data_IF_399858771421
#
_entry.id   IF_399858771421
#
_cell.length_a   1.000
_cell.length_b   1.000
_cell.length_c   1.000
_cell.angle_alpha   90.00
_cell.angle_beta   90.00
_cell.angle_gamma   90.00
#
_symmetry.space_group_name_H-M   'P 1'
#
loop_
_entity.id
_entity.type
_entity.pdbx_description
1 polymer ?
#
# COMPACT_ATOMS: atom_id res chain seq x y z
N UNK A 1 -9.94 -2.39 -9.33
CA UNK A 1 -10.56 -3.85 -9.45
C UNK A 1 -12.40 -2.89 -9.33
N UNK A 2 -12.47 -1.96 -8.55
CA UNK A 2 -14.00 -1.16 -8.34
C UNK A 2 -13.98 -0.23 -8.91
N UNK A 3 -13.25 0.08 -9.79
CA UNK A 3 -13.54 1.30 -10.57
C UNK A 3 -14.86 1.44 -11.42
N UNK A 4 -15.89 2.33 -11.53
CA UNK A 4 -17.30 2.34 -11.78
C UNK A 4 -18.24 1.32 -11.61
N UNK A 5 -18.00 1.07 -10.04
CA UNK A 5 -19.35 0.22 -9.62
C UNK A 5 -20.25 1.11 -8.97
N UNK A 6 -21.22 0.69 -9.52
CA UNK A 6 -22.48 1.08 -9.81
C UNK A 6 -23.16 1.26 -7.96
N UNK A 7 -23.11 2.61 -7.45
CA UNK A 7 -23.79 3.10 -6.15
C UNK A 7 -22.17 3.32 -5.45
N UNK A 8 -21.04 3.76 -5.85
CA UNK A 8 -20.24 3.90 -4.76
C UNK A 8 -19.61 4.41 -5.87
N UNK A 9 -18.51 5.76 -5.13
CA UNK A 9 -17.67 7.06 -4.83
C UNK A 9 -16.31 6.26 -4.74
N UNK A 10 -15.54 6.12 -6.26
CA UNK A 10 -14.13 5.54 -6.22
C UNK A 10 -12.83 6.38 -6.15
N UNK A 11 -12.28 6.31 -4.56
CA UNK A 11 -11.02 7.45 -4.85
C UNK A 11 -10.19 6.75 -5.15
N UNK A 12 -9.01 6.97 -5.94
CA UNK A 12 -7.65 6.42 -5.82
C UNK A 12 -6.66 7.27 -5.37
N UNK A 13 -5.95 6.60 -4.63
CA UNK A 13 -4.84 7.46 -3.71
C UNK A 13 -4.95 9.33 -3.46
N UNK A 14 -6.75 9.66 -2.97
CA UNK A 14 -6.92 11.04 -2.56
C UNK A 14 -5.92 11.83 -1.89
N UNK A 15 -5.03 10.95 -1.15
CA UNK A 15 -3.84 12.01 -0.01
C UNK A 15 -2.76 12.22 -0.93
N UNK A 16 -2.74 11.80 -2.04
CA UNK A 16 -1.04 12.03 -2.68
C UNK A 16 -1.25 13.16 -3.52
N UNK A 17 0.24 14.11 -2.87
CA UNK A 17 0.67 14.96 -2.67
C UNK A 17 0.64 15.86 -4.33
N UNK A 18 0.50 15.36 -5.13
CA UNK A 18 0.43 15.67 -6.62
C UNK A 18 -0.87 15.58 -7.09
N UNK A 19 -2.10 15.32 -6.89
CA UNK A 19 -3.36 15.24 -7.59
C UNK A 19 -3.68 16.29 -7.55
N UNK A 20 -3.90 17.29 -6.70
CA UNK A 20 -4.32 18.59 -6.62
C UNK A 20 -3.70 19.38 -7.65
N UNK A 21 -2.59 19.72 -7.60
CA UNK A 21 -1.52 20.15 -8.75
C UNK A 21 -1.69 19.69 -10.23
N UNK A 22 -2.18 18.97 -10.69
CA UNK A 22 -2.61 18.50 -11.57
C UNK A 22 -4.08 18.39 -12.20
N UNK A 23 -4.99 18.60 -10.83
CA UNK A 23 -6.06 18.98 -11.68
C UNK A 23 -6.75 19.94 -12.65
N UNK A 24 -7.31 20.03 -13.42
CA UNK A 24 -8.34 18.85 -14.14
C UNK A 24 -7.68 17.82 -14.67
N UNK A 25 -6.35 18.21 -15.32
CA UNK A 25 -5.79 16.89 -16.13
C UNK A 25 -6.40 15.90 -15.30
N UNK A 26 -6.18 14.79 -16.15
CA UNK A 26 -6.10 13.27 -15.74
C UNK A 26 -5.14 12.48 -15.73
N UNK A 27 -4.71 11.76 -14.67
CA UNK A 27 -3.58 11.10 -14.57
C UNK A 27 -3.71 10.08 -15.89
N UNK A 28 -2.24 9.84 -16.24
CA UNK A 28 -2.11 8.77 -17.20
C UNK A 28 -2.89 7.57 -17.25
N UNK A 29 -2.83 7.28 -16.39
CA UNK A 29 -3.75 5.54 -16.05
C UNK A 29 -5.10 6.46 -16.17
N UNK A 30 -5.81 7.31 -16.21
CA UNK A 30 -7.46 7.47 -16.38
C UNK A 30 -7.42 7.48 -15.09
N UNK A 31 -7.06 7.91 -13.93
CA UNK A 31 -7.13 7.01 -12.46
C UNK A 31 -8.24 8.34 -12.03
N UNK A 32 -8.09 9.60 -12.15
CA UNK A 32 -8.76 10.53 -11.13
C UNK A 32 -10.03 11.31 -12.00
N UNK A 33 -11.00 10.53 -12.45
CA UNK A 33 -12.28 10.85 -13.34
C UNK A 33 -12.97 11.02 -12.44
N UNK A 34 -13.44 10.70 -10.85
CA UNK A 34 -14.14 11.16 -9.65
C UNK A 34 -13.33 12.10 -9.42
N UNK A 35 -12.24 12.52 -9.18
CA UNK A 35 -11.51 14.07 -8.54
C UNK A 35 -11.72 14.88 -9.55
N UNK A 36 -12.07 14.64 -10.84
CA UNK A 36 -12.34 15.63 -11.96
C UNK A 36 -14.04 16.08 -11.50
N UNK A 37 -14.85 15.16 -11.72
CA UNK A 37 -16.07 15.51 -10.88
C UNK A 37 -15.81 16.34 -9.82
N UNK A 38 -15.77 16.09 -8.58
CA UNK A 38 -15.38 16.98 -8.07
C UNK A 38 -14.92 18.29 -7.71
N UNK A 39 -13.94 18.61 -8.87
CA UNK A 39 -13.21 19.57 -9.29
C UNK A 39 -14.41 20.44 -10.26
N UNK A 40 -14.97 19.82 -10.73
CA UNK A 40 -15.82 20.61 -11.98
C UNK A 40 -17.46 20.83 -11.12
N UNK A 41 -18.10 20.47 -10.47
CA UNK A 41 -19.31 19.86 -9.72
C UNK A 41 -19.15 20.49 -8.13
N UNK A 42 -18.63 20.63 -7.32
CA UNK A 42 -18.00 20.63 -6.24
C UNK A 42 -16.88 21.56 -5.46
N UNK A 43 -15.81 22.64 -7.09
CA UNK A 43 -14.71 23.09 -6.58
C UNK A 43 -14.36 23.38 -4.92
N UNK A 44 -15.55 24.23 -4.82
CA UNK A 44 -15.12 25.46 -3.00
C UNK A 44 -15.19 24.31 -2.45
N UNK A 45 -15.43 22.98 -2.04
CA UNK A 45 -15.78 22.72 -0.58
C UNK A 45 -14.54 21.48 -0.66
N UNK A 46 -14.58 20.57 -2.15
CA UNK A 46 -13.10 20.30 -2.87
C UNK A 46 -11.88 20.73 -1.67
N UNK A 47 -11.88 21.81 -2.63
CA UNK A 47 -10.46 22.59 -2.56
C UNK A 47 -10.57 23.14 -0.84
N UNK A 48 -11.20 23.55 -0.38
CA UNK A 48 -11.24 23.44 1.57
C UNK A 48 -11.08 22.67 2.28
N UNK A 49 -11.42 21.18 1.69
CA UNK A 49 -11.52 19.77 2.57
C UNK A 49 -10.11 19.06 2.04
N UNK A 50 -9.42 19.52 0.58
CA UNK A 50 -8.37 18.54 0.39
C UNK A 50 -7.24 18.75 1.49
N UNK A 51 -6.83 17.58 1.85
CA UNK A 51 -5.44 17.42 2.72
C UNK A 51 -4.97 16.00 2.11
N UNK A 52 -3.48 16.70 2.11
CA UNK A 52 -2.80 15.65 1.75
C UNK A 52 -1.69 14.75 2.69
N UNK A 53 -1.17 13.44 2.60
CA UNK A 53 -0.32 13.24 3.44
C UNK A 53 1.14 13.05 2.66
N UNK A 54 2.12 13.90 3.88
CA UNK A 54 3.54 13.52 3.43
C UNK A 54 4.12 12.41 3.92
N UNK A 55 5.38 12.09 3.40
CA UNK A 55 6.02 10.47 3.36
C UNK A 55 6.02 10.46 5.17
N UNK A 56 6.64 11.89 6.14
CA UNK A 56 6.94 11.80 7.30
C UNK A 56 5.87 11.29 7.83
N UNK A 57 4.56 12.32 7.52
CA UNK A 57 3.01 12.13 8.12
C UNK A 57 2.56 11.18 8.01
N UNK A 58 2.81 9.94 7.29
CA UNK A 58 2.24 8.51 6.88
C UNK A 58 2.77 7.79 8.47
N UNK A 59 3.48 8.19 8.95
CA UNK A 59 4.22 7.34 10.10
C UNK A 59 3.36 8.15 11.65
N UNK A 60 2.11 8.56 11.28
CA UNK A 60 1.48 9.04 12.38
C UNK A 60 0.79 7.41 12.55
N UNK A 61 -0.07 7.40 13.71
CA UNK A 61 -0.90 6.43 14.08
C UNK A 61 -2.15 6.83 14.36
N UNK A 62 -2.44 8.42 14.12
CA UNK A 62 -3.61 9.07 14.09
C UNK A 62 -3.88 9.99 12.97
N UNK A 63 -5.09 10.12 12.21
CA UNK A 63 -5.22 11.45 11.66
C UNK A 63 -5.57 12.85 12.34
N UNK A 64 -4.77 13.76 11.23
CA UNK A 64 -5.13 15.07 11.59
C UNK A 64 -6.45 15.60 11.48
N UNK A 65 -6.68 16.66 12.34
CA UNK A 65 -8.06 17.22 11.61
C UNK A 65 -8.52 17.53 10.33
N UNK A 66 -7.37 18.31 9.68
CA UNK A 66 -7.34 18.64 8.51
C UNK A 66 -7.48 17.11 7.45
N UNK A 67 -6.90 15.71 7.77
CA UNK A 67 -6.61 14.39 7.18
C UNK A 67 -8.00 13.95 7.35
N UNK A 68 -9.07 14.31 9.09
CA UNK A 68 -10.33 13.48 9.07
C UNK A 68 -11.33 14.44 8.29
N UNK A 69 -10.94 15.76 8.26
CA UNK A 69 -12.44 16.62 7.46
C UNK A 69 -11.94 16.04 6.04
N UNK A 70 -11.33 15.76 5.25
CA UNK A 70 -10.94 15.25 3.76
C UNK A 70 -11.89 14.11 4.00
N UNK A 71 -11.29 12.91 4.57
CA UNK A 71 -11.67 11.58 4.40
C UNK A 71 -13.68 11.81 4.72
N UNK A 72 -13.82 12.63 5.29
CA UNK A 72 -15.38 12.77 6.16
C UNK A 72 -15.85 13.30 4.86
N UNK A 73 -15.26 14.28 3.94
CA UNK A 73 -16.04 15.42 2.90
C UNK A 73 -15.74 13.90 1.56
N UNK A 74 -14.82 12.95 1.21
CA UNK A 74 -15.02 11.65 0.34
C UNK A 74 -15.44 10.98 0.57
N UNK A 75 -16.05 10.64 2.02
CA UNK A 75 -16.98 9.49 2.55
C UNK A 75 -18.55 10.13 2.59
N UNK A 76 -19.12 11.11 1.90
CA UNK A 76 -20.04 11.32 2.52
C UNK A 76 -21.40 10.62 1.72
N UNK A 77 -20.79 9.59 1.01
CA UNK A 77 -21.73 8.46 -0.24
C UNK A 77 -20.97 7.28 0.26
N UNK A 78 -21.56 6.09 0.28
CA UNK A 78 -20.90 4.62 -0.12
C UNK A 78 -19.12 5.24 -1.00
N UNK A 79 -18.50 4.98 -0.35
CA UNK A 79 -17.38 4.88 -0.94
C UNK A 79 -16.40 3.96 -0.75
N UNK A 80 -15.58 3.65 -1.90
CA UNK A 80 -14.42 2.99 -1.80
C UNK A 80 -13.00 3.50 -2.23
N UNK A 81 -11.91 3.82 -1.47
CA UNK A 81 -11.20 4.03 -1.37
C UNK A 81 -10.00 3.68 -1.76
N UNK A 82 -9.08 4.02 -2.57
CA UNK A 82 -7.90 3.12 -2.68
C UNK A 82 -6.78 3.75 -2.00
N UNK A 83 -6.41 3.66 -0.71
CA UNK A 83 -5.16 4.11 0.28
C UNK A 83 -4.03 3.85 0.48
N UNK A 84 -3.56 4.86 -0.55
CA UNK A 84 -1.99 5.62 -0.09
C UNK A 84 -1.51 5.70 0.99
N UNK A 85 -0.36 5.92 1.70
CA UNK A 85 -0.01 6.78 2.85
C UNK A 85 -0.98 6.33 4.30
N UNK A 86 -1.68 6.04 4.14
CA UNK A 86 -2.74 5.72 5.54
C UNK A 86 -2.40 4.63 6.19
N UNK A 87 -2.11 3.77 5.67
CA UNK A 87 -2.09 2.23 6.93
C UNK A 87 -1.53 2.09 8.05
N UNK A 88 -0.73 3.12 8.43
CA UNK A 88 -0.09 3.14 10.15
C UNK A 88 -1.75 3.91 10.59
N UNK A 89 -2.38 4.82 10.15
CA UNK A 89 -3.65 5.15 10.45
C UNK A 89 -5.09 4.61 10.89
N UNK A 90 -4.96 3.37 10.45
CA UNK A 90 -6.03 2.13 10.49
C UNK A 90 -7.11 1.80 11.79
N UNK A 91 -6.26 1.82 12.52
CA UNK A 91 -7.22 2.09 14.24
C UNK A 91 -7.79 3.11 14.48
N UNK A 92 -7.14 4.33 13.75
CA UNK A 92 -7.98 5.87 14.04
C UNK A 92 -9.13 5.53 13.10
N UNK A 93 -8.86 5.33 11.96
CA UNK A 93 -10.22 5.23 10.58
C UNK A 93 -10.96 4.40 11.51
N UNK A 94 -10.74 2.86 11.48
CA UNK A 94 -11.85 2.54 12.59
C UNK A 94 -12.17 2.84 13.53
N UNK A 95 -11.97 3.56 14.82
CA UNK A 95 -12.23 4.16 15.20
C UNK A 95 -13.40 5.61 15.44
N UNK A 96 -12.95 6.12 14.45
CA UNK A 96 -13.88 6.99 13.78
C UNK A 96 -15.10 7.11 12.72
N UNK A 97 -15.15 5.70 12.45
CA UNK A 97 -16.07 5.35 11.09
C UNK A 97 -16.03 4.03 11.14
N UNK A 98 -16.91 3.94 12.08
CA UNK A 98 -17.76 2.33 12.33
C UNK A 98 -18.21 1.59 11.39
N UNK A 99 -18.90 1.73 10.21
CA UNK A 99 -19.32 1.20 9.50
C UNK A 99 -18.49 0.74 8.11
N UNK A 100 -16.51 0.90 8.20
CA UNK A 100 -15.94 0.88 7.56
C UNK A 100 -15.32 -0.12 7.66
N UNK A 101 -15.12 -0.90 6.16
CA UNK A 101 -14.37 -2.31 6.28
C UNK A 101 -12.86 -1.95 5.34
N UNK A 102 -12.13 -2.63 6.15
CA UNK A 102 -10.50 -2.25 5.49
C UNK A 102 -10.12 -3.55 5.03
N UNK A 103 -9.44 -3.62 3.75
CA UNK A 103 -8.29 -4.38 3.32
C UNK A 103 -7.24 -3.83 3.09
N UNK A 104 -6.44 -4.45 3.93
CA UNK A 104 -5.20 -4.51 3.42
C UNK A 104 -4.71 -5.19 2.29
N UNK A 105 -4.20 -4.66 1.30
CA UNK A 105 -3.58 -5.78 0.19
C UNK A 105 -2.70 -5.70 0.06
N UNK A 106 -1.53 -6.80 -0.06
CA UNK A 106 -0.37 -7.02 -0.08
C UNK A 106 -0.11 -7.38 -1.60
N UNK A 107 1.37 -7.49 -1.68
CA UNK A 107 2.16 -8.08 -3.15
C UNK A 107 3.03 -9.46 -2.34
N UNK A 108 3.50 -10.32 -2.84
CA UNK A 108 4.68 -10.53 -2.53
C UNK A 108 6.10 -9.74 -2.35
N UNK A 109 6.77 -10.23 -1.22
CA UNK A 109 8.11 -8.84 -0.48
C UNK A 109 8.49 -8.35 -2.05
N UNK A 110 9.07 -10.02 -2.70
CA UNK A 110 9.92 -9.53 -4.03
C UNK A 110 9.53 -8.84 -4.42
N UNK A 111 8.21 -9.32 -5.18
CA UNK A 111 7.73 -8.11 -6.12
C UNK A 111 7.52 -6.71 -5.61
N UNK A 112 6.78 -6.53 -4.30
CA UNK A 112 7.30 -4.92 -3.81
C UNK A 112 8.30 -4.49 -3.66
N UNK A 113 9.58 -5.03 -3.26
CA UNK A 113 10.83 -4.40 -3.36
C UNK A 113 11.33 -4.64 -4.96
N UNK A 114 10.98 -5.63 -6.14
CA UNK A 114 11.19 -4.84 -7.06
C UNK A 114 10.31 -3.82 -7.95
N UNK A 115 8.94 -3.54 -7.36
CA UNK A 115 8.18 -2.43 -8.28
C UNK A 115 8.59 -1.28 -8.07
N UNK A 116 9.12 -0.84 -6.85
CA UNK A 116 9.72 0.39 -6.35
C UNK A 116 11.33 0.78 -6.27
N UNK A 117 12.31 -0.16 -6.97
CA UNK A 117 13.17 -0.18 -7.27
C UNK A 117 13.62 0.03 -8.94
N UNK A 118 12.92 -0.70 -9.37
CA UNK A 118 12.66 -0.89 -11.09
C UNK A 118 11.45 -0.54 -11.31
N UNK A 119 11.05 0.93 -11.06
CA UNK A 119 10.13 1.43 -11.27
C UNK A 119 9.53 1.69 -12.44
N UNK A 120 8.35 0.91 -12.73
CA UNK A 120 7.68 0.96 -14.35
C UNK A 120 7.30 2.49 -14.88
N UNK A 121 7.17 3.36 -13.70
CA UNK A 121 6.86 4.39 -14.42
C UNK A 121 8.28 4.98 -15.32
N UNK A 122 9.24 4.93 -14.66
CA UNK A 122 10.03 5.09 -15.26
C UNK A 122 10.83 4.63 -17.06
N UNK A 123 9.93 5.06 -17.97
CA UNK A 123 10.14 4.61 -19.47
C UNK A 123 11.27 4.50 -19.96
N UNK A 124 12.69 5.09 -19.14
CA UNK A 124 13.76 5.18 -19.70
C UNK A 124 14.79 3.69 -19.35
N UNK A 125 15.16 3.21 -21.13
CA UNK A 125 15.31 1.56 -20.53
C UNK A 125 16.38 1.79 -20.30
N UNK A 126 17.65 3.01 -20.56
CA UNK A 126 19.04 2.82 -19.65
C UNK A 126 18.78 2.92 -18.12
N UNK A 127 18.13 3.33 -17.50
CA UNK A 127 17.59 3.38 -16.01
C UNK A 127 17.05 2.19 -15.81
N UNK A 128 16.24 1.37 -16.57
CA UNK A 128 16.03 0.04 -16.03
C UNK A 128 16.59 -0.89 -15.98
N UNK A 129 17.87 -0.52 -17.17
CA UNK A 129 18.39 -1.70 -17.21
C UNK A 129 20.16 -1.19 -16.14
N UNK A 130 20.38 -0.32 -15.86
CA UNK A 130 21.04 0.42 -14.76
C UNK A 130 20.37 -0.35 -13.26
N UNK A 131 19.09 0.33 -12.97
CA UNK A 131 18.80 -0.59 -11.92
C UNK A 131 18.74 -2.32 -12.09
N UNK A 132 18.32 -3.21 -12.70
CA UNK A 132 18.28 -4.12 -13.08
C UNK A 132 19.21 -4.70 -12.98
N UNK A 133 20.93 -4.45 -12.98
CA UNK A 133 21.84 -4.68 -13.26
C UNK A 133 22.23 -4.68 -11.60
N UNK A 134 22.54 -3.49 -11.25
CA UNK A 134 22.77 -3.42 -9.48
C UNK A 134 21.49 -3.43 -8.28
N UNK A 135 20.60 -4.18 -9.03
CA UNK A 135 19.08 -4.54 -7.78
C UNK A 135 20.24 -5.02 -6.41
N UNK A 136 20.98 -5.68 -6.49
CA UNK A 136 21.48 -6.37 -5.57
C UNK A 136 22.44 -5.07 -4.50
N UNK A 137 22.62 -4.25 -5.64
CA UNK A 137 24.08 -3.52 -4.63
C UNK A 137 23.71 -2.77 -3.81
N UNK A 138 24.40 -1.93 -3.45
CA UNK A 138 24.25 -0.41 -2.77
C UNK A 138 24.51 0.86 -3.15
N UNK A 139 24.40 0.66 -4.41
CA UNK A 139 24.76 2.12 -5.46
C UNK A 139 23.36 2.46 -5.83
N UNK A 140 21.91 1.73 -5.62
CA UNK A 140 20.56 1.76 -6.45
C UNK A 140 20.07 2.94 -4.69
N UNK A 141 19.84 4.62 -5.20
CA UNK A 141 18.56 4.74 -4.65
C UNK A 141 17.24 4.55 -4.83
N UNK A 142 16.40 4.58 -3.71
CA UNK A 142 15.08 4.60 -3.75
C UNK A 142 14.36 5.38 -3.00
N UNK A 143 13.89 6.54 -3.75
CA UNK A 143 12.88 7.10 -3.17
C UNK A 143 11.58 7.35 -3.17
N UNK A 144 11.30 6.47 -4.44
CA UNK A 144 9.80 6.35 -5.41
C UNK A 144 8.48 6.56 -3.86
N UNK A 145 7.89 7.78 -4.17
CA UNK A 145 6.99 7.99 -2.88
C UNK A 145 7.60 7.94 -1.93
N UNK A 146 8.77 8.69 -1.62
CA UNK A 146 9.35 9.21 -0.27
C UNK A 146 10.04 7.84 1.06
N UNK A 147 9.51 6.87 0.54
CA UNK A 147 10.05 5.53 1.31
C UNK A 147 11.12 5.61 2.00
N UNK A 148 12.49 5.74 1.15
CA UNK A 148 13.81 5.95 1.78
C UNK A 148 13.46 7.18 3.17
N UNK A 149 12.60 7.78 3.15
CA UNK A 149 12.49 8.80 4.03
C UNK A 149 11.22 8.37 5.06
N UNK A 150 10.73 7.61 4.97
CA UNK A 150 9.99 6.99 5.87
C UNK A 150 10.69 5.63 6.91
N UNK A 151 11.22 5.40 6.12
CA UNK A 151 11.88 3.65 6.77
C UNK A 151 13.47 4.09 7.23
N UNK A 152 13.83 5.54 6.94
CA UNK A 152 15.00 6.42 7.99
C UNK A 152 14.87 7.26 8.85
N UNK A 153 12.98 7.63 9.01
CA UNK A 153 12.70 8.04 10.39
C UNK A 153 12.88 7.47 11.42
N UNK A 154 12.98 8.25 12.61
CA UNK A 154 12.96 7.85 14.17
C UNK A 154 11.54 7.09 14.65
N UNK A 155 10.55 7.65 14.00
CA UNK A 155 9.26 7.10 14.12
C UNK A 155 8.75 5.53 13.41
N UNK A 156 9.82 5.41 12.43
CA UNK A 156 9.38 4.02 12.02
C UNK A 156 10.45 2.98 12.85
N UNK A 157 11.18 3.32 13.58
CA UNK A 157 12.52 2.51 14.37
C UNK A 157 11.38 1.98 15.68
N UNK A 158 10.79 3.10 15.96
CA UNK A 158 9.33 2.97 16.82
C UNK A 158 8.78 1.83 16.83
N UNK A 159 7.94 1.59 15.29
CA UNK A 159 7.28 0.53 14.79
C UNK A 159 7.95 -0.49 14.38
N UNK A 160 9.35 -0.94 14.56
CA UNK A 160 10.09 -2.10 14.10
C UNK A 160 10.40 -2.70 15.77
N UNK A 161 10.88 -1.74 16.77
CA UNK A 161 10.40 -2.09 18.62
C UNK A 161 9.11 -2.49 18.68
N UNK A 162 7.96 -1.56 18.22
CA UNK A 162 6.72 -2.25 18.79
C UNK A 162 6.33 -3.79 17.97
N UNK A 163 7.03 -4.05 16.67
CA UNK A 163 6.11 -5.45 16.39
C UNK A 163 7.39 -6.03 16.39
N UNK A 164 8.56 -6.05 17.63
CA UNK A 164 8.88 -7.20 17.55
C UNK A 164 10.06 -7.90 16.83
N UNK A 165 10.47 -6.84 15.64
CA UNK A 165 11.22 -7.50 14.24
C UNK A 165 12.65 -6.87 14.78
N UNK A 166 13.57 -7.98 14.62
CA UNK A 166 15.30 -8.23 14.80
C UNK A 166 16.00 -8.14 13.43
N UNK A 167 16.37 -6.87 13.30
CA UNK A 167 17.41 -7.05 12.09
C UNK A 167 18.70 -7.52 12.41
N UNK A 168 19.34 -8.94 11.75
CA UNK A 168 20.75 -9.35 11.63
C UNK A 168 21.88 -7.86 11.36
N UNK A 169 20.83 -7.00 10.64
CA UNK A 169 22.18 -5.97 10.34
C UNK A 169 21.40 -4.42 11.00
N UNK A 170 22.72 -4.14 11.47
CA UNK A 170 21.72 -2.24 11.42
C UNK A 170 21.22 -1.57 10.19
N UNK A 171 20.05 -0.70 10.63
CA UNK A 171 19.22 -0.04 9.40
C UNK A 171 19.86 0.44 8.69
N UNK A 172 20.95 1.04 9.30
CA UNK A 172 22.02 1.74 7.98
C UNK A 172 23.04 1.21 7.44
N UNK A 173 23.29 -0.39 7.62
CA UNK A 173 23.68 -1.08 6.77
C UNK A 173 22.50 -2.15 5.66
N UNK A 174 21.46 -1.98 6.12
CA UNK A 174 20.43 -2.36 5.28
C UNK A 174 20.83 -1.49 3.59
N UNK A 175 20.61 -2.56 2.96
CA UNK A 175 20.56 -2.26 0.93
C UNK A 175 19.25 -1.68 0.92
N UNK A 176 18.70 -1.23 -0.22
CA UNK A 176 17.54 -0.81 -0.62
C UNK A 176 16.44 -1.68 -0.83
N UNK A 177 16.97 -2.78 -0.86
CA UNK A 177 15.90 -3.65 -1.52
C UNK A 177 15.38 -4.66 -0.03
N UNK A 178 16.56 -4.34 0.55
CA UNK A 178 16.78 -4.86 1.94
C UNK A 178 15.38 -3.80 3.23
N UNK A 179 15.71 -2.31 2.87
CA UNK A 179 14.77 -1.54 3.41
C UNK A 179 13.74 -1.70 3.20
N UNK A 180 12.92 -2.05 1.55
CA UNK A 180 12.02 -2.08 0.94
C UNK A 180 11.23 -3.02 1.65
N UNK A 181 11.84 -4.51 2.04
CA UNK A 181 11.20 -5.70 2.81
C UNK A 181 11.01 -5.46 4.44
N UNK A 182 12.01 -4.47 4.54
CA UNK A 182 11.59 -4.16 6.21
C UNK A 182 10.34 -3.82 6.14
N UNK A 183 10.06 -2.46 5.55
CA UNK A 183 8.90 -1.70 5.71
C UNK A 183 7.81 -2.40 5.43
N UNK A 184 7.67 -3.96 4.12
CA UNK A 184 7.03 -4.55 3.63
C UNK A 184 6.73 -5.49 5.50
N UNK A 185 7.39 -5.67 5.80
CA UNK A 185 7.49 -6.73 6.86
C UNK A 185 6.66 -6.31 8.17
N UNK A 186 7.10 -4.77 8.74
CA UNK A 186 6.40 -3.82 9.32
C UNK A 186 4.96 -3.86 8.74
N UNK A 187 4.67 -3.44 7.79
CA UNK A 187 3.51 -3.21 7.23
C UNK A 187 2.59 -4.14 7.66
N UNK A 188 3.19 -5.72 7.11
CA UNK A 188 2.16 -7.00 7.43
C UNK A 188 2.48 -7.34 8.92
N UNK A 189 2.91 -7.14 9.75
CA UNK A 189 2.81 -7.53 11.26
C UNK A 189 2.10 -6.67 11.92
N UNK A 190 2.00 -5.53 11.16
CA UNK A 190 1.04 -4.23 11.87
C UNK A 190 -0.79 -4.68 11.54
N UNK A 191 -0.81 -4.85 10.48
CA UNK A 191 -2.38 -5.48 9.57
C UNK A 191 -2.59 -6.92 11.11
N UNK A 192 -1.34 -7.51 10.57
CA UNK A 192 -1.74 -8.79 11.50
C UNK A 192 -1.86 -8.40 12.99
N UNK A 193 -1.88 -7.08 13.50
CA UNK A 193 -1.74 -6.94 14.58
C UNK A 193 -3.46 -6.18 14.96
N UNK A 194 -3.64 -5.19 14.30
CA UNK A 194 -4.64 -4.43 13.93
C UNK A 194 -5.55 -5.71 13.82
N UNK A 195 -5.48 -6.54 12.67
CA UNK A 195 -7.15 -7.44 12.41
C UNK A 195 -7.31 -8.27 13.52
N UNK A 196 -6.22 -8.77 14.72
CA UNK A 196 -6.31 -9.66 16.04
C UNK A 196 -6.84 -8.80 16.91
N UNK A 197 -7.13 -7.18 17.15
CA UNK A 197 -7.56 -6.28 17.98
C UNK A 197 -8.67 -6.03 17.45
N UNK A 198 -9.46 -5.86 16.02
CA UNK A 198 -10.48 -5.70 15.79
C UNK A 198 -11.53 -6.36 15.84
N UNK A 199 -12.68 -5.91 17.13
CA UNK A 199 -13.38 -6.72 17.65
C UNK A 199 -14.82 -7.25 17.23
N UNK A 200 -14.77 -5.92 15.66
CA UNK A 200 -15.56 -5.89 15.14
C UNK A 200 -16.19 -6.73 13.43
N UNK A 201 -14.79 -7.30 13.75
CA UNK A 201 -14.30 -8.63 12.22
C UNK A 201 -14.55 -7.90 11.14
N UNK A 202 -13.73 -6.36 11.02
CA UNK A 202 -13.82 -5.03 9.95
C UNK A 202 -12.59 -5.40 9.05
N UNK A 203 -11.35 -5.76 9.71
CA UNK A 203 -10.20 -5.81 8.84
C UNK A 203 -10.10 -7.40 8.00
N UNK A 204 -9.87 -7.05 7.02
CA UNK A 204 -9.21 -7.86 6.09
C UNK A 204 -7.52 -7.90 5.38
N UNK A 205 -7.30 -9.09 4.87
CA UNK A 205 -5.72 -9.08 4.93
C UNK A 205 -6.09 -10.13 3.67
N UNK A 206 -5.79 -9.23 1.99
CA UNK A 206 -5.77 -9.72 0.86
C UNK A 206 -4.28 -9.54 0.55
N UNK A 207 -3.73 -10.65 -0.83
CA UNK A 207 -2.99 -10.92 -1.07
C UNK A 207 -3.07 -10.98 -2.88
N UNK A 208 -2.33 -9.80 -3.55
CA UNK A 208 -3.17 -9.88 -4.58
C UNK A 208 -2.67 -11.14 -5.45
N UNK A 209 -1.63 -11.82 -5.62
CA UNK A 209 -1.20 -12.95 -6.28
C UNK A 209 -2.32 -14.10 -6.17
N UNK A 210 -2.99 -14.47 -5.14
CA UNK A 210 -3.76 -15.25 -4.42
C UNK A 210 -5.01 -14.67 -4.90
N UNK A 211 -5.58 -12.91 -4.83
CA UNK A 211 -6.82 -12.89 -5.80
C UNK A 211 -7.20 -13.20 -6.99
N UNK A 212 -5.89 -13.24 -7.72
CA UNK A 212 -6.05 -13.33 -9.52
C UNK A 212 -5.94 -15.10 -9.09
N UNK A 213 -5.74 -15.86 -8.40
CA UNK A 213 -5.88 -17.21 -8.63
C UNK A 213 -7.28 -17.47 -8.12
N UNK A 214 -8.28 -16.73 -7.52
CA UNK A 214 -9.28 -17.18 -6.73
C UNK A 214 -9.36 -17.84 -5.68
N UNK A 215 -8.23 -17.47 -5.31
CA UNK A 215 -7.78 -18.27 -3.79
C UNK A 215 -7.65 -17.49 -2.61
N UNK A 216 -7.95 -16.44 -2.60
CA UNK A 216 -7.94 -15.61 -1.11
C UNK A 216 -9.96 -15.24 -0.68
N UNK A 217 -9.92 -16.05 0.74
CA UNK A 217 -11.39 -15.99 0.96
C UNK A 217 -11.33 -14.27 1.66
N UNK A 218 -10.26 -13.92 2.46
CA UNK A 218 -10.28 -12.44 3.21
C UNK A 218 -10.95 -11.43 2.19
N UNK A 219 -10.33 -11.81 0.86
CA UNK A 219 -11.19 -10.74 0.00
C UNK A 219 -12.40 -10.63 -0.40
N UNK A 220 -12.73 -12.03 -0.73
CA UNK A 220 -14.07 -12.20 -0.53
C UNK A 220 -14.91 -11.66 0.65
N UNK A 221 -14.60 -12.21 1.68
CA UNK A 221 -15.00 -11.43 3.11
C UNK A 221 -15.55 -9.81 2.89
N UNK A 222 -14.59 -9.42 2.51
CA UNK A 222 -14.11 -8.08 2.96
C UNK A 222 -15.40 -7.75 1.65
N UNK A 223 -15.17 -8.18 0.82
CA UNK A 223 -16.43 -7.53 -0.27
C UNK A 223 -17.76 -8.19 0.07
N UNK A 224 -17.94 -9.01 0.87
CA UNK A 224 -19.29 -9.52 1.16
C UNK A 224 -19.80 -8.62 2.62
N UNK A 225 -18.49 -8.06 2.95
CA UNK A 225 -19.36 -7.01 4.63
C UNK A 225 -19.73 -5.78 3.86
N UNK A 226 -19.30 -5.62 2.57
CA UNK A 226 -19.62 -4.20 2.23
C UNK A 226 -21.08 -4.25 1.13
N UNK A 227 -21.97 -5.44 1.70
CA UNK A 227 -22.89 -6.13 0.58
C UNK A 227 -22.56 -6.01 -0.59
N UNK A 228 -21.34 -6.54 -1.25
CA UNK A 228 -20.80 -6.85 -2.93
C UNK A 228 -20.98 -7.98 -2.83
N UNK A 229 -21.60 -8.32 -4.08
CA UNK A 229 -21.80 -9.61 -4.34
C UNK A 229 -20.26 -9.73 -5.05
N UNK A 230 -19.31 -10.68 -5.55
CA UNK A 230 -18.57 -10.65 -6.11
C UNK A 230 -18.33 -10.65 -7.54
N UNK A 231 -19.32 -11.59 -8.13
CA UNK A 231 -19.51 -11.23 -9.19
C UNK A 231 -19.96 -9.73 -10.17
N UNK A 232 -20.00 -8.44 -9.20
CA UNK A 232 -20.43 -7.75 -9.85
C UNK A 232 -19.15 -7.04 -10.05
N UNK A 233 -17.62 -7.60 -9.47
CA UNK A 233 -16.62 -7.10 -9.64
C UNK A 233 -16.48 -7.32 -10.68
N UNK A 234 -15.30 -6.37 -12.13
CA UNK A 234 -14.65 -6.26 -12.91
C UNK A 234 -13.56 -6.71 -12.21
N UNK A 235 -12.77 -7.91 -13.07
CA UNK A 235 -11.31 -8.43 -12.88
C UNK A 235 -10.72 -8.91 -14.06
N UNK A 236 -11.26 -8.41 -15.07
CA UNK A 236 -11.08 -9.15 -16.55
C UNK A 236 -9.41 -8.05 -16.63
N UNK A 237 -9.23 -6.75 -16.17
CA UNK A 237 -8.62 -5.91 -16.53
C UNK A 237 -7.05 -6.35 -15.76
N UNK A 238 -7.53 -6.65 -14.76
CA UNK A 238 -5.91 -7.38 -13.80
C UNK A 238 -5.03 -8.05 -14.59
N UNK A 239 -3.73 -7.44 -14.42
CA UNK A 239 -2.41 -7.87 -15.04
C UNK A 239 -2.47 -9.16 -14.07
N UNK A 240 -1.50 -10.56 -15.15
CA UNK A 240 -1.26 -11.39 -14.25
C UNK A 240 0.10 -10.88 -13.56
N UNK A 241 0.56 -11.29 -12.14
CA UNK A 241 1.38 -10.99 -11.45
C UNK A 241 2.77 -11.56 -12.03
N UNK A 242 3.80 -10.48 -11.94
CA UNK A 242 5.14 -11.00 -11.67
C UNK A 242 5.33 -10.42 -10.54
N UNK A 243 6.34 -11.97 -9.94
CA UNK A 243 6.88 -12.02 -8.69
C UNK A 243 8.59 -11.02 -8.44
N UNK A 244 8.89 -11.00 -9.83
CA UNK A 244 9.67 -9.37 -9.50
C UNK A 244 10.64 -9.41 -10.16
N UNK A 245 12.12 -9.19 -10.13
CA UNK A 245 13.10 -9.21 -10.51
C UNK A 245 13.96 -10.53 -9.80
N UNK A 246 14.12 -11.35 -10.47
CA UNK A 246 15.22 -12.99 -10.14
C UNK A 246 14.63 -13.24 -9.22
N UNK A 247 12.97 -13.80 -9.16
CA UNK A 247 12.62 -14.76 -8.05
C UNK A 247 13.04 -15.78 -6.98
N UNK A 248 14.18 -16.24 -8.15
CA UNK A 248 14.42 -17.54 -7.65
C UNK A 248 15.90 -17.75 -7.03
N UNK A 249 16.30 -16.44 -6.84
CA UNK A 249 17.62 -15.84 -6.21
C UNK A 249 17.35 -16.24 -4.80
N UNK A 250 18.49 -17.21 -4.14
CA UNK A 250 18.48 -17.10 -2.69
C UNK A 250 18.98 -15.99 -2.22
N UNK A 251 19.56 -14.89 -2.90
CA UNK A 251 19.59 -13.33 -2.15
C UNK A 251 18.10 -12.97 -1.26
N UNK A 252 17.16 -13.18 -2.18
CA UNK A 252 15.76 -12.80 -1.42
C UNK A 252 15.42 -13.57 -0.11
N UNK A 253 16.21 -14.47 0.21
CA UNK A 253 15.76 -15.42 1.61
C UNK A 253 16.75 -15.16 2.67
N UNK A 254 17.86 -14.35 2.44
CA UNK A 254 18.86 -13.84 2.83
C UNK A 254 18.60 -12.49 2.87
N UNK A 255 17.49 -11.72 1.91
CA UNK A 255 17.43 -10.61 2.59
C UNK A 255 16.27 -10.39 3.73
N UNK A 256 15.46 -10.93 3.47
CA UNK A 256 14.21 -11.18 4.18
C UNK A 256 15.16 -11.64 6.05
N UNK A 257 16.16 -13.17 6.14
CA UNK A 257 16.42 -13.33 7.17
C UNK A 257 17.59 -11.43 7.91
N UNK A 258 17.89 -11.18 6.88
CA UNK A 258 18.77 -9.63 7.23
C UNK A 258 17.99 -8.52 7.84
N UNK A 259 16.55 -8.67 7.93
CA UNK A 259 15.14 -7.64 7.90
C UNK A 259 14.41 -8.21 9.12
N UNK A 260 14.78 -9.65 9.27
CA UNK A 260 13.90 -10.03 10.89
C UNK A 260 13.05 -11.37 10.42
N UNK A 261 12.88 -11.39 9.21
CA UNK A 261 11.74 -12.74 8.80
C UNK A 261 12.40 -13.99 9.46
N UNK A 262 10.85 -14.34 10.40
CA UNK A 262 10.96 -16.16 11.37
C UNK A 262 10.88 -16.60 9.71
N UNK A 263 11.35 -18.08 10.03
CA UNK A 263 11.03 -19.40 9.16
C UNK A 263 9.55 -19.48 8.83
N UNK A 264 8.55 -19.12 9.69
CA UNK A 264 7.60 -19.15 9.58
C UNK A 264 6.95 -18.13 8.13
N UNK A 265 7.19 -17.19 8.70
CA UNK A 265 6.68 -16.42 7.33
C UNK A 265 7.80 -16.41 5.91
N UNK A 266 9.01 -17.12 6.40
CA UNK A 266 9.68 -17.60 5.20
C UNK A 266 8.75 -18.00 4.31
N UNK A 267 8.16 -19.27 4.76
CA UNK A 267 7.27 -20.44 4.21
C UNK A 267 6.51 -19.55 3.61
N UNK A 268 5.20 -18.49 4.35
CA UNK A 268 4.34 -18.44 3.96
C UNK A 268 4.31 -17.08 2.71
N UNK A 269 5.76 -16.06 2.98
CA UNK A 269 5.78 -15.09 1.99
C UNK A 269 6.60 -15.31 0.89
N UNK A 270 7.45 -16.19 0.96
CA UNK A 270 8.86 -16.37 -0.05
C UNK A 270 8.66 -17.50 -0.69
N UNK A 271 8.27 -19.17 -0.13
CA UNK A 271 8.35 -20.07 -0.61
C UNK A 271 7.28 -20.77 -1.36
N UNK A 272 5.98 -20.04 -0.81
CA UNK A 272 4.38 -20.47 -1.21
C UNK A 272 4.48 -19.86 -2.73
N UNK A 273 5.37 -19.18 -3.23
CA UNK A 273 5.49 -18.27 -4.60
C UNK A 273 6.31 -18.84 -5.82
N UNK A 274 6.99 -19.83 -5.12
CA UNK A 274 8.50 -20.63 -5.63
C UNK A 274 7.75 -21.95 -6.10
#
# INVERSE_FOLDING_TARGET
MFRGMKGYDCYNEPFNPILFENLPNNHFKKTWDEFIKLWDEDYVNFKSSFCTISPEEELLGELTNEQLKYLLYLSKNPSIIDFSRIGFKVEDILNRFPDTAILFLFRSPIAFASSHIINSENNKFLRQAYSKRFFFSSFIKFDSWGMESIIKNNKFKNYIDLLNISPRKKLNKLKSYELLILYWLVRRRLANNIKRNDKNNRVYIGVYERILENNCNEFSDAISALGIKISDLKTSHLRPFRLGHKPDSTLWELACRNVGFTNLELEEYIYYFK
#
